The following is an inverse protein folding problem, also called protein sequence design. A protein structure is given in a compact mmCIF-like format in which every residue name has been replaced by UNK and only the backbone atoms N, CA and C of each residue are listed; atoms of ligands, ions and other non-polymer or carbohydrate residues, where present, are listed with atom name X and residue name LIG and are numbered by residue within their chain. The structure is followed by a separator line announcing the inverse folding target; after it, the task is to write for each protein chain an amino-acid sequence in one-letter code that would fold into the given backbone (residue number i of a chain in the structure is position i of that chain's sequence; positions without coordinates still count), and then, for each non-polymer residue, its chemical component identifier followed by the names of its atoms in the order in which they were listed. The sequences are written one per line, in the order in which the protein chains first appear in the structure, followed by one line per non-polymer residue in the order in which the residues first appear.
data_IF_451223402216
#
_entry.id   IF_451223402216
#
_cell.length_a   1.000
_cell.length_b   1.000
_cell.length_c   1.000
_cell.angle_alpha   90.00
_cell.angle_beta   90.00
_cell.angle_gamma   90.00
#
_symmetry.space_group_name_H-M   'P 1'
#
loop_
_entity.id
_entity.type
_entity.pdbx_description
1 polymer ?
#
# COMPACT_ATOMS: atom_id res chain seq x y z
N UNK A 1 -4.00 -5.03 6.60
CA UNK A 1 -4.07 -3.87 5.82
C UNK A 1 -3.36 -3.38 4.37
N UNK A 2 -1.69 -3.86 3.79
CA UNK A 2 -1.39 -3.47 3.53
C UNK A 2 -1.71 -4.54 2.20
N UNK A 3 -2.25 -6.04 2.49
CA UNK A 3 -2.55 -6.61 1.08
C UNK A 3 -3.91 -6.26 0.59
N UNK A 4 -5.06 -5.56 1.07
CA UNK A 4 -6.01 -4.24 0.18
C UNK A 4 -5.05 -3.12 -0.02
N UNK A 5 -4.47 -2.91 0.87
CA UNK A 5 -3.88 -1.20 -0.09
C UNK A 5 -3.31 -1.44 -1.18
N UNK A 6 -2.95 -2.92 -1.34
CA UNK A 6 -1.64 -3.38 -3.07
C UNK A 6 -2.96 -3.44 -3.61
N UNK A 7 -4.00 -4.58 -3.71
CA UNK A 7 -5.79 -4.52 -4.41
C UNK A 7 -5.80 -2.93 -5.37
N UNK A 8 -6.55 -2.12 -3.90
CA UNK A 8 -6.90 -0.79 -4.33
C UNK A 8 -5.72 -0.58 -5.48
N UNK A 9 -4.62 -0.13 -5.17
CA UNK A 9 -3.89 0.55 -6.00
C UNK A 9 -3.82 0.17 -7.27
N UNK A 10 -3.29 -1.44 -7.85
CA UNK A 10 -3.53 -1.66 -8.51
C UNK A 10 -5.10 -1.62 -9.66
N UNK A 11 -6.06 -1.53 -9.49
CA UNK A 11 -7.77 -1.71 -9.68
C UNK A 11 -7.55 0.13 -10.32
N UNK A 12 -7.26 1.06 -9.59
CA UNK A 12 -6.79 2.17 -10.41
C UNK A 12 -6.49 2.32 -11.38
N UNK A 13 -7.12 3.44 -12.21
CA UNK A 13 -6.13 3.64 -13.81
C UNK A 13 -4.81 4.40 -13.52
N UNK A 14 -3.90 4.95 -14.41
CA UNK A 14 -3.15 5.88 -13.94
C UNK A 14 -3.32 7.46 -14.17
N UNK A 15 -4.70 7.84 -14.81
CA UNK A 15 -5.35 8.85 -15.01
C UNK A 15 -6.00 9.52 -13.70
N UNK A 16 -6.44 8.08 -12.77
CA UNK A 16 -7.20 8.69 -11.78
C UNK A 16 -6.19 8.89 -10.68
N UNK A 17 -5.16 9.06 -10.69
CA UNK A 17 -3.99 9.44 -9.52
C UNK A 17 -3.17 10.76 -10.06
N UNK A 18 -3.05 10.76 -11.68
CA UNK A 18 -2.70 12.02 -12.14
C UNK A 18 -3.55 13.03 -12.07
N UNK A 19 -4.97 12.88 -12.59
CA UNK A 19 -6.01 13.62 -12.21
C UNK A 19 -6.26 14.08 -10.94
N UNK A 20 -6.47 13.03 -9.88
CA UNK A 20 -6.44 13.64 -8.21
C UNK A 20 -5.10 14.21 -7.74
N UNK A 21 -4.16 14.90 -8.46
CA UNK A 21 -2.75 15.64 -8.38
C UNK A 21 -2.29 14.87 -7.18
N UNK A 22 -2.39 13.90 -6.78
CA UNK A 22 -1.65 12.70 -6.30
C UNK A 22 -0.15 11.87 -6.90
N UNK A 23 1.05 11.59 -6.65
CA UNK A 23 1.97 10.79 -6.94
C UNK A 23 1.15 9.76 -8.13
N UNK A 24 2.24 9.21 -8.80
CA UNK A 24 1.96 8.41 -10.03
C UNK A 24 1.41 6.98 -9.32
N UNK A 25 0.67 6.15 -10.50
CA UNK A 25 0.21 4.75 -9.86
C UNK A 25 1.42 3.87 -9.53
N UNK A 26 2.66 3.82 -10.29
CA UNK A 26 3.48 2.96 -9.93
C UNK A 26 4.56 3.49 -9.01
N UNK A 27 4.43 4.61 -8.10
CA UNK A 27 4.81 5.04 -7.24
C UNK A 27 4.16 4.16 -5.75
N UNK A 28 2.47 4.19 -5.82
CA UNK A 28 1.45 3.81 -4.85
C UNK A 28 1.70 2.35 -5.23
N UNK A 29 2.13 1.79 -6.26
CA UNK A 29 1.83 0.62 -6.30
C UNK A 29 3.04 -0.27 -5.68
N UNK A 30 4.29 0.30 -6.11
CA UNK A 30 5.50 -0.02 -5.46
C UNK A 30 5.68 0.75 -3.80
N UNK A 31 5.10 1.26 -3.20
CA UNK A 31 4.94 1.39 -1.64
C UNK A 31 3.98 0.70 -1.31
N UNK A 32 2.90 0.69 -1.61
CA UNK A 32 2.14 -0.74 -1.46
C UNK A 32 2.11 -2.30 -1.42
N UNK A 33 3.15 -2.53 -2.58
CA UNK A 33 3.89 -3.90 -2.68
C UNK A 33 4.69 -3.85 -1.82
N UNK A 34 5.39 -3.12 -1.35
CA UNK A 34 6.81 -3.27 -0.61
C UNK A 34 6.11 -3.35 0.98
N UNK A 35 5.21 -2.60 1.59
CA UNK A 35 4.19 -2.99 2.65
C UNK A 35 3.58 -4.48 2.77
N UNK A 36 3.45 -4.58 1.32
CA UNK A 36 2.55 -6.42 1.45
C UNK A 36 3.55 -7.12 1.57
N UNK A 37 4.56 -6.64 1.02
CA UNK A 37 6.01 -7.85 0.82
C UNK A 37 6.86 -7.98 2.57
N UNK A 38 6.88 -7.07 3.20
CA UNK A 38 7.79 -6.69 4.39
C UNK A 38 6.36 -7.79 5.61
N UNK A 39 5.02 -7.32 5.22
CA UNK A 39 3.92 -7.64 6.27
C UNK A 39 4.38 -9.56 5.83
N UNK A 40 4.43 -9.86 4.81
CA UNK A 40 4.24 -11.40 4.44
C UNK A 40 5.78 -12.28 5.15
N UNK A 41 7.27 -11.38 4.56
CA UNK A 41 8.31 -11.17 4.99
C UNK A 41 8.11 -11.35 6.60
N UNK A 42 7.98 -10.65 7.81
CA UNK A 42 7.72 -10.88 8.78
C UNK A 42 7.36 -11.75 9.35
N UNK A 43 5.94 -12.19 8.77
CA UNK A 43 5.15 -13.10 9.18
C UNK A 43 6.24 -14.29 9.04
N UNK A 44 6.77 -14.40 7.80
CA UNK A 44 7.54 -15.96 7.75
C UNK A 44 9.25 -16.09 8.52
N UNK A 45 9.52 -14.75 8.63
CA UNK A 45 10.49 -15.02 9.66
C UNK A 45 9.94 -15.20 11.48
N UNK A 46 9.08 -14.72 11.60
CA UNK A 46 8.31 -15.11 12.93
C UNK A 46 8.36 -16.94 13.04
N UNK A 47 7.61 -17.32 11.85
CA UNK A 47 7.34 -18.64 11.62
C UNK A 47 9.21 -19.44 12.00
N UNK A 48 10.18 -18.44 11.43
CA UNK A 48 11.05 -19.90 11.35
C UNK A 48 11.81 -19.18 12.92
N UNK A 49 10.95 -18.71 13.64
CA UNK A 49 11.86 -18.76 15.13
C UNK A 49 12.53 -17.06 14.94
N UNK A 50 12.88 -16.71 13.83
CA UNK A 50 13.54 -15.34 13.96
C UNK A 50 13.02 -14.17 14.47
N UNK A 51 12.87 -13.24 15.69
CA UNK A 51 12.25 -12.22 15.88
C UNK A 51 12.09 -11.51 14.37
N UNK A 52 10.68 -11.21 14.65
CA UNK A 52 9.77 -9.98 14.07
C UNK A 52 10.40 -8.62 13.87
N UNK A 53 10.96 -7.48 12.99
CA UNK A 53 11.28 -6.76 13.21
C UNK A 53 9.61 -5.66 13.35
N UNK A 54 9.32 -5.37 14.40
CA UNK A 54 7.92 -4.32 15.07
C UNK A 54 8.13 -3.34 14.17
N UNK A 55 9.48 -2.49 13.82
CA UNK A 55 9.76 -1.77 13.25
C UNK A 55 9.49 -1.31 11.96
N UNK A 56 9.84 -2.49 11.34
CA UNK A 56 9.31 -2.45 9.44
C UNK A 56 8.04 -2.99 9.39
N UNK A 57 7.00 -3.42 10.58
CA UNK A 57 5.38 -4.00 10.64
C UNK A 57 5.16 -2.44 10.42
N UNK A 58 5.73 -1.44 11.98
CA UNK A 58 4.72 -0.02 11.71
C UNK A 58 5.02 0.93 10.86
N UNK A 59 6.19 0.34 10.17
CA UNK A 59 6.56 1.31 8.88
C UNK A 59 5.76 1.27 7.67
N UNK A 60 5.36 -0.19 7.64
CA UNK A 60 4.19 -0.69 6.49
C UNK A 60 3.34 -0.41 7.04
N UNK A 61 2.20 -0.65 7.98
CA UNK A 61 1.46 -0.35 8.64
C UNK A 61 1.27 1.02 8.33
N UNK A 62 1.78 2.15 8.72
CA UNK A 62 2.01 3.68 8.34
C UNK A 62 1.47 3.93 7.28
N UNK A 63 2.49 3.12 6.24
CA UNK A 63 2.31 3.52 4.91
C UNK A 63 1.19 2.85 4.07
N UNK A 64 0.99 1.74 4.49
CA UNK A 64 -0.75 1.13 3.70
C UNK A 64 -1.58 2.13 4.59
N UNK A 65 -1.36 2.66 5.40
CA UNK A 65 -2.57 3.30 6.19
C UNK A 65 -2.77 5.14 5.53
N UNK A 66 -1.43 5.42 4.94
CA UNK A 66 -1.71 7.25 4.43
C UNK A 66 -2.40 6.37 3.22
N UNK A 67 -2.04 5.51 2.29
CA UNK A 67 -2.36 5.23 1.10
C UNK A 67 -3.83 4.72 1.40
N UNK A 68 -4.71 4.10 2.29
CA UNK A 68 -5.79 3.62 2.56
C UNK A 68 -7.09 4.98 2.58
N UNK A 69 -6.03 5.92 3.31
CA UNK A 69 -7.26 6.80 4.39
C UNK A 69 -6.71 8.22 3.31
N UNK A 70 -5.93 8.62 2.67
CA UNK A 70 -5.45 9.82 1.74
C UNK A 70 -5.72 9.39 0.34
N UNK A 71 -4.93 8.81 -0.49
CA UNK A 71 -5.30 8.31 -1.64
C UNK A 71 -6.49 7.42 -1.96
N UNK A 72 -6.30 6.44 -1.56
CA UNK A 72 -7.84 5.49 -2.12
C UNK A 72 -8.95 6.81 -2.42
N UNK A 73 -9.70 7.35 -1.03
CA UNK A 73 -10.71 8.10 -1.21
C UNK A 73 -10.27 8.92 -2.64
N UNK A 74 -9.11 9.96 -2.77
CA UNK A 74 -8.82 11.01 -3.61
C UNK A 74 -9.11 10.49 -5.49
N UNK A 75 -8.14 9.08 -5.77
CA UNK A 75 -8.59 7.99 -6.83
C UNK A 75 -9.76 7.56 -6.74
N UNK A 76 -10.31 6.72 -5.78
CA UNK A 76 -11.78 5.84 -6.12
C UNK A 76 -12.67 7.09 -6.67
N UNK A 77 -13.40 8.67 -6.03
CA UNK A 77 -14.05 9.70 -6.56
C UNK A 77 -13.89 9.74 -8.54
N UNK A 78 -12.20 9.66 -8.87
CA UNK A 78 -11.96 10.02 -9.94
C UNK A 78 -12.24 8.67 -10.94
N UNK A 79 -12.18 7.34 -10.50
CA UNK A 79 -12.54 6.17 -10.57
C UNK A 79 -13.91 5.71 -12.02
N UNK A 80 -14.95 6.45 -11.09
CA UNK A 80 -16.19 6.47 -11.36
C UNK A 80 -16.65 7.47 -12.39
N UNK A 81 -16.23 8.37 -13.28
CA UNK A 81 -16.27 9.05 -14.28
C UNK A 81 -15.43 8.41 -15.31
#
# INVERSE_FOLDING_TARGET
MSVWALIVALQATNYAYESAGKRTKTFWVAVTAACAFFSVFSLYTTFLGAGSSWLIQLIAATAAGVFLADVRPAVAVRRRR
#
